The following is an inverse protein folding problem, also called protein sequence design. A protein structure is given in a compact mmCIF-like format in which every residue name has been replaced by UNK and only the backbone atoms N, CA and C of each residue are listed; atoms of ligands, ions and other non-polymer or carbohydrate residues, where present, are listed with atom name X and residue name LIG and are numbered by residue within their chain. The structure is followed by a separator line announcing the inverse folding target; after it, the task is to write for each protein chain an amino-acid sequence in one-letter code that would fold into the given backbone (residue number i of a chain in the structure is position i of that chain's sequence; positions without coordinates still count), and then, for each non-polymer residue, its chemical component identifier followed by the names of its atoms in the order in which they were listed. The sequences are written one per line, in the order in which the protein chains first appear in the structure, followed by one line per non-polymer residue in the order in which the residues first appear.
data_IF_480618223455
#
_entry.id   IF_480618223455
#
_cell.length_a   1.000
_cell.length_b   1.000
_cell.length_c   1.000
_cell.angle_alpha   90.00
_cell.angle_beta   90.00
_cell.angle_gamma   90.00
#
_symmetry.space_group_name_H-M   'P 1'
#
loop_
_entity.id
_entity.type
_entity.pdbx_description
1 polymer ?
#
# COMPACT_ATOMS: atom_id res chain seq x y z
N UNK A 1 3.56 -13.15 -10.19
CA UNK A 1 3.74 -12.81 -12.18
C UNK A 1 5.19 -12.39 -12.01
N UNK A 2 6.10 -11.10 -11.71
CA UNK A 2 7.06 -10.62 -11.44
C UNK A 2 7.82 -12.08 -12.04
N UNK A 3 8.37 -12.55 -10.21
CA UNK A 3 8.66 -14.29 -10.49
C UNK A 3 8.67 -15.52 -11.61
N UNK A 4 7.48 -15.38 -12.50
CA UNK A 4 7.30 -16.57 -13.55
C UNK A 4 7.84 -15.92 -15.14
N UNK A 5 7.78 -14.59 -14.90
CA UNK A 5 8.40 -13.85 -15.94
C UNK A 5 9.77 -13.36 -16.23
N UNK A 6 10.56 -13.68 -14.96
CA UNK A 6 11.95 -13.88 -14.61
C UNK A 6 12.34 -15.31 -14.75
N UNK A 7 12.17 -15.90 -14.31
CA UNK A 7 12.40 -17.60 -14.13
C UNK A 7 12.09 -18.15 -15.44
N UNK A 8 10.66 -17.79 -16.00
CA UNK A 8 10.33 -18.56 -17.21
C UNK A 8 10.69 -18.04 -18.45
N UNK A 9 10.85 -16.84 -19.03
CA UNK A 9 10.77 -16.21 -19.72
C UNK A 9 12.46 -15.24 -19.82
N UNK A 10 13.58 -15.23 -18.85
CA UNK A 10 14.57 -14.29 -19.14
C UNK A 10 14.03 -12.82 -19.29
N UNK A 11 12.97 -12.39 -18.74
CA UNK A 11 12.19 -10.74 -18.77
C UNK A 11 12.38 -10.55 -17.14
N UNK A 12 13.13 -9.11 -17.25
CA UNK A 12 12.92 -8.27 -16.38
C UNK A 12 12.09 -7.40 -15.94
N UNK A 13 11.40 -7.60 -14.95
CA UNK A 13 10.00 -6.50 -15.07
C UNK A 13 10.50 -5.60 -13.50
N UNK A 14 10.46 -4.17 -14.32
CA UNK A 14 10.69 -3.12 -13.40
C UNK A 14 9.51 -2.38 -13.06
N UNK A 15 9.14 -2.02 -11.76
CA UNK A 15 7.91 -1.83 -11.19
C UNK A 15 8.37 -0.33 -10.98
N UNK A 16 7.10 0.92 -11.06
CA UNK A 16 7.15 1.95 -11.70
C UNK A 16 5.98 2.85 -11.10
N UNK A 17 6.27 3.77 -10.28
CA UNK A 17 4.68 4.19 -9.63
C UNK A 17 5.18 5.84 -10.30
N UNK A 18 3.41 6.16 -10.72
CA UNK A 18 3.41 7.79 -10.66
C UNK A 18 1.78 8.52 -10.97
N UNK A 19 1.51 9.31 -11.60
CA UNK A 19 0.07 9.96 -11.55
C UNK A 19 0.42 10.68 -12.58
N UNK A 20 -0.70 11.34 -12.91
CA UNK A 20 -0.84 12.57 -13.81
C UNK A 20 -0.43 13.64 -13.14
N UNK A 21 -0.36 13.77 -11.77
CA UNK A 21 0.30 15.41 -11.21
C UNK A 21 1.61 15.17 -11.11
N UNK A 22 1.96 14.05 -11.56
CA UNK A 22 3.99 14.14 -11.31
C UNK A 22 4.14 13.62 -12.98
N UNK A 23 3.40 13.88 -13.68
CA UNK A 23 4.18 13.95 -15.64
C UNK A 23 4.81 12.84 -16.54
N UNK A 24 4.65 11.69 -15.79
CA UNK A 24 4.07 11.03 -14.80
C UNK A 24 4.80 10.11 -13.70
N UNK A 25 6.02 10.32 -14.20
CA UNK A 25 6.21 9.38 -13.16
C UNK A 25 7.07 9.78 -11.74
N UNK A 26 6.82 8.82 -10.55
CA UNK A 26 7.69 9.31 -9.50
C UNK A 26 8.40 8.72 -8.62
N UNK A 27 8.33 7.32 -9.06
CA UNK A 27 9.06 6.26 -8.35
C UNK A 27 9.11 4.92 -9.88
N UNK A 28 10.49 4.64 -9.48
CA UNK A 28 10.98 3.36 -10.26
C UNK A 28 12.18 2.49 -9.43
N UNK A 29 11.73 0.89 -9.77
CA UNK A 29 12.55 -0.07 -9.00
C UNK A 29 14.00 -0.33 -9.84
N UNK A 30 14.59 0.45 -9.86
CA UNK A 30 15.82 0.40 -10.24
C UNK A 30 16.94 -0.23 -8.88
N UNK A 31 17.78 -1.51 -9.31
CA UNK A 31 18.75 -1.55 -8.52
C UNK A 31 19.79 -0.45 -8.02
N UNK A 32 20.43 -0.30 -6.88
CA UNK A 32 21.50 0.27 -6.44
C UNK A 32 22.52 -0.31 -7.08
N UNK A 33 23.98 0.11 -6.84
CA UNK A 33 24.95 -0.53 -7.09
C UNK A 33 25.14 -0.91 -5.90
N UNK A 34 25.78 -2.26 -6.08
CA UNK A 34 26.20 -3.90 -5.48
C UNK A 34 24.94 -4.31 -4.93
N UNK A 35 23.62 -3.86 -5.75
CA UNK A 35 22.64 -5.10 -5.35
C UNK A 35 22.55 -6.20 -6.67
N UNK A 36 23.73 -6.08 -7.32
CA UNK A 36 23.55 -7.11 -8.37
C UNK A 36 23.90 -8.61 -7.65
N UNK A 37 24.76 -8.61 -6.73
CA UNK A 37 25.09 -10.12 -6.12
C UNK A 37 23.79 -10.66 -5.21
N UNK A 38 22.50 -9.62 -5.01
CA UNK A 38 21.73 -10.16 -4.29
C UNK A 38 20.88 -11.50 -4.85
N UNK A 39 21.06 -12.38 -3.85
CA UNK A 39 20.05 -13.61 -4.05
C UNK A 39 18.85 -13.50 -4.67
N UNK A 40 18.20 -14.11 -5.59
CA UNK A 40 17.06 -14.06 -6.34
C UNK A 40 15.74 -13.49 -5.63
N UNK A 41 15.45 -14.41 -4.31
CA UNK A 41 14.96 -13.75 -3.06
C UNK A 41 14.56 -12.62 -2.68
N UNK A 42 15.52 -11.55 -1.99
CA UNK A 42 15.99 -10.40 -1.91
C UNK A 42 15.96 -9.83 -2.94
N UNK A 43 15.88 -10.18 -4.40
CA UNK A 43 16.15 -9.28 -5.69
C UNK A 43 14.30 -9.13 -5.56
N UNK A 44 13.75 -10.11 -5.31
CA UNK A 44 11.97 -9.80 -5.57
C UNK A 44 11.42 -9.69 -4.51
N UNK A 45 12.28 -9.50 -3.01
CA UNK A 45 11.51 -8.55 -1.98
C UNK A 45 11.60 -6.74 -2.54
N UNK A 46 12.48 -6.29 -3.11
CA UNK A 46 12.77 -5.37 -3.74
C UNK A 46 11.76 -5.04 -4.97
N UNK A 47 11.68 -5.83 -5.79
CA UNK A 47 11.23 -5.74 -7.44
C UNK A 47 9.13 -5.29 -6.40
N UNK A 48 8.96 -6.08 -5.66
CA UNK A 48 7.90 -6.30 -5.04
C UNK A 48 7.50 -4.62 -4.64
N UNK A 49 8.12 -3.46 -4.17
CA UNK A 49 8.27 -2.32 -3.90
C UNK A 49 8.00 -1.58 -5.11
N UNK A 50 7.26 -0.19 -5.21
CA UNK A 50 7.31 0.42 -6.08
C UNK A 50 8.48 1.75 -6.39
N UNK A 51 9.45 1.47 -5.85
CA UNK A 51 10.79 1.51 -6.32
C UNK A 51 11.21 2.86 -5.45
N UNK A 52 12.58 3.25 -5.69
CA UNK A 52 12.96 4.73 -5.01
C UNK A 52 12.40 6.09 -5.91
N UNK A 53 12.42 7.03 -5.47
CA UNK A 53 12.17 8.48 -6.34
C UNK A 53 13.16 8.66 -7.36
N UNK A 54 12.64 9.03 -8.70
CA UNK A 54 13.03 9.10 -9.79
C UNK A 54 13.93 10.79 -9.55
N UNK A 55 14.97 10.61 -10.42
CA UNK A 55 15.74 12.39 -10.36
C UNK A 55 14.73 13.55 -10.68
N UNK A 56 15.49 14.63 -9.37
CA UNK A 56 13.96 15.62 -8.92
C UNK A 56 13.13 15.40 -8.72
N UNK A 57 12.74 14.23 -8.45
CA UNK A 57 11.64 13.63 -7.22
C UNK A 57 11.81 13.79 -5.31
N UNK A 58 11.58 14.58 -4.89
CA UNK A 58 11.60 14.41 -3.39
C UNK A 58 10.51 13.86 -2.60
N UNK A 59 10.59 12.61 -1.47
CA UNK A 59 9.32 12.19 -1.00
C UNK A 59 9.54 12.21 0.43
N UNK A 60 8.69 12.32 0.81
CA UNK A 60 8.37 12.00 2.15
C UNK A 60 6.84 11.32 2.68
N UNK A 61 7.31 10.73 3.70
CA UNK A 61 5.81 9.93 4.52
C UNK A 61 5.95 10.91 5.98
N UNK A 62 4.37 11.28 6.48
CA UNK A 62 4.22 11.84 7.23
C UNK A 62 2.58 10.95 8.18
N UNK A 63 2.64 11.41 9.40
CA UNK A 63 1.52 10.68 10.11
C UNK A 63 0.56 11.81 9.99
N UNK A 64 -0.76 11.70 10.51
CA UNK A 64 -2.26 12.38 10.26
C UNK A 64 -1.92 13.89 10.85
N UNK A 65 -0.56 14.68 11.93
CA UNK A 65 -0.05 15.86 12.34
C UNK A 65 0.76 16.51 11.10
N UNK A 66 0.71 15.55 10.48
CA UNK A 66 2.26 16.38 9.29
C UNK A 66 3.46 16.11 9.91
N UNK A 67 3.76 15.11 10.73
CA UNK A 67 5.27 15.04 10.96
C UNK A 67 5.89 14.46 10.30
N UNK A 68 7.02 14.16 9.96
CA UNK A 68 7.51 13.44 9.04
C UNK A 68 7.97 12.11 10.24
N UNK A 69 7.64 10.94 9.34
CA UNK A 69 8.01 9.75 9.61
C UNK A 69 9.51 9.05 9.33
N UNK A 70 10.21 8.34 9.88
CA UNK A 70 11.20 7.90 9.42
C UNK A 70 11.85 6.49 9.00
N UNK A 71 12.59 6.57 7.66
CA UNK A 71 12.61 6.13 6.47
C UNK A 71 13.15 4.35 6.96
N UNK A 72 12.40 3.57 7.61
CA UNK A 72 12.53 2.21 8.53
C UNK A 72 12.01 1.25 7.59
N UNK A 73 11.21 1.45 6.56
CA UNK A 73 10.45 0.17 6.22
C UNK A 73 9.54 0.04 6.97
N UNK A 74 9.22 0.28 8.10
CA UNK A 74 7.84 -0.06 9.37
C UNK A 74 6.83 0.72 8.87
N UNK A 75 7.34 1.84 9.45
CA UNK A 75 6.53 3.42 10.00
C UNK A 75 5.54 3.71 8.70
N UNK A 76 4.41 3.77 8.40
CA UNK A 76 3.80 3.99 7.12
C UNK A 76 2.89 5.28 7.47
N UNK A 77 3.06 6.24 6.52
CA UNK A 77 2.37 7.90 6.50
C UNK A 77 1.81 7.86 5.52
N UNK A 78 1.29 9.48 5.01
CA UNK A 78 0.95 9.76 3.99
C UNK A 78 2.15 10.12 3.14
N UNK A 79 2.03 9.47 1.74
CA UNK A 79 2.98 9.91 1.08
C UNK A 79 3.00 11.28 0.48
N UNK A 80 4.36 12.00 1.02
CA UNK A 80 3.83 13.36 0.01
C UNK A 80 5.15 13.42 -0.80
N UNK A 81 5.03 14.24 -2.02
CA UNK A 81 5.81 14.56 -3.26
C UNK A 81 6.13 15.63 -3.57
N UNK A 82 7.58 16.31 -3.71
CA UNK A 82 7.84 17.74 -4.46
C UNK A 82 8.80 17.33 -5.59
N UNK A 83 8.40 18.25 -6.72
CA UNK A 83 9.72 18.25 -7.70
C UNK A 83 9.46 19.19 -8.82
N UNK A 84 9.86 19.56 -9.72
CA UNK A 84 10.12 20.43 -10.63
C UNK A 84 8.77 19.86 -11.90
N UNK A 85 8.35 18.57 -12.09
CA UNK A 85 7.73 17.93 -12.44
C UNK A 85 6.08 17.13 -11.69
N UNK A 86 6.04 18.17 -10.50
CA UNK A 86 4.83 18.08 -9.64
C UNK A 86 3.84 18.77 -10.02
N UNK A 87 2.67 18.77 -10.11
CA UNK A 87 1.97 19.78 -10.58
C UNK A 87 1.75 21.14 -9.07
N UNK A 88 1.77 22.14 -9.77
CA UNK A 88 1.56 22.99 -8.38
C UNK A 88 0.20 23.76 -8.04
N UNK A 89 -0.77 23.02 -9.03
CA UNK A 89 -2.37 23.71 -9.09
C UNK A 89 -3.05 22.92 -10.35
N UNK A 90 -4.49 22.69 -9.94
CA UNK A 90 -5.17 22.50 -11.53
C UNK A 90 -5.83 23.54 -11.86
N UNK A 91 -6.33 23.18 -13.04
CA UNK A 91 -7.04 24.07 -13.71
C UNK A 91 -7.69 24.83 -13.60
N UNK A 92 -7.68 26.15 -13.34
CA UNK A 92 -9.03 27.13 -12.98
C UNK A 92 -9.19 27.36 -11.49
N UNK A 93 -8.47 26.54 -10.95
CA UNK A 93 -7.69 26.59 -9.13
C UNK A 93 -9.06 25.52 -8.57
N UNK A 94 -9.60 24.67 -9.09
CA UNK A 94 -10.27 23.69 -9.09
C UNK A 94 -8.95 22.86 -7.51
N UNK A 95 -9.79 22.42 -6.55
CA UNK A 95 -9.00 21.84 -5.20
C UNK A 95 -8.47 22.56 -4.53
N UNK A 96 -8.33 24.38 -5.28
CA UNK A 96 -7.46 25.21 -3.89
C UNK A 96 -6.30 25.08 -3.98
N UNK A 97 -5.57 25.25 -2.94
CA UNK A 97 -4.52 24.81 -2.90
C UNK A 97 -3.75 22.94 -2.32
N UNK A 98 -3.07 22.95 -3.40
CA UNK A 98 -2.77 21.36 -3.31
C UNK A 98 -1.43 21.16 -2.92
N UNK A 99 -0.66 22.12 -2.77
CA UNK A 99 1.09 22.26 -1.77
C UNK A 99 0.88 22.91 -0.54
N UNK A 100 1.56 21.67 0.56
CA UNK A 100 1.56 22.06 1.52
C UNK A 100 2.94 23.24 1.56
N UNK A 101 3.28 23.93 3.09
CA UNK A 101 3.70 25.33 2.71
C UNK A 101 4.88 25.04 2.62
N UNK A 102 5.74 23.74 2.25
CA UNK A 102 6.65 23.63 2.14
C UNK A 102 7.12 22.90 0.44
N UNK A 103 6.22 23.08 -0.12
CA UNK A 103 5.69 23.07 -1.80
C UNK A 103 5.78 21.35 -1.79
N UNK A 104 5.27 20.33 -0.93
CA UNK A 104 4.69 18.94 -1.51
C UNK A 104 3.23 18.96 -1.55
N UNK A 105 3.31 17.77 -2.70
CA UNK A 105 1.84 17.78 -2.53
C UNK A 105 1.78 16.10 -1.95
N UNK A 106 0.62 15.79 -1.98
CA UNK A 106 -0.15 14.83 -1.01
C UNK A 106 -0.30 14.22 -2.14
N UNK A 107 0.00 12.50 -2.47
CA UNK A 107 -0.55 12.02 -3.15
C UNK A 107 -1.83 11.43 -2.90
N UNK A 108 -2.45 10.51 -1.71
CA UNK A 108 -3.55 10.69 -1.06
C UNK A 108 -3.46 8.82 -1.31
N UNK A 109 -1.83 8.98 -1.32
CA UNK A 109 -1.25 7.36 -0.64
C UNK A 109 -0.92 6.81 0.67
N UNK A 110 -0.74 6.36 1.27
CA UNK A 110 0.03 5.91 2.01
C UNK A 110 1.20 4.94 1.88
N UNK A 111 2.08 5.21 2.19
CA UNK A 111 3.60 4.31 1.81
C UNK A 111 4.68 3.96 3.47
N UNK A 112 4.94 3.11 3.20
CA UNK A 112 6.32 2.88 4.11
C UNK A 112 7.57 3.33 2.97
N UNK A 113 8.96 4.04 3.81
CA UNK A 113 10.25 3.90 2.80
C UNK A 113 11.08 3.34 3.56
N UNK A 114 12.10 2.28 3.05
CA UNK A 114 13.05 1.44 3.84
C UNK A 114 13.93 2.41 3.73
N UNK A 115 15.18 2.20 4.68
CA UNK A 115 16.74 2.90 4.33
C UNK A 115 17.29 2.78 3.50
N UNK A 116 16.79 2.40 2.39
CA UNK A 116 17.90 2.23 0.64
C UNK A 116 16.89 3.32 0.21
N UNK A 117 16.15 4.07 0.77
CA UNK A 117 14.50 4.87 -0.19
C UNK A 117 13.57 4.17 -0.99
N UNK A 118 13.54 2.34 -1.43
CA UNK A 118 12.46 1.86 -1.51
C UNK A 118 11.39 2.00 -0.56
N UNK A 119 10.26 2.76 -1.97
CA UNK A 119 8.83 3.06 -1.39
C UNK A 119 7.85 2.33 -1.84
N UNK A 120 6.85 1.71 -0.72
CA UNK A 120 6.04 0.41 -0.92
C UNK A 120 4.92 1.30 -0.41
N UNK A 121 4.05 1.31 -1.02
CA UNK A 121 2.00 1.49 -1.15
C UNK A 121 1.77 0.48 -0.02
N UNK A 122 1.12 0.99 0.83
CA UNK A 122 0.61 0.39 2.05
C UNK A 122 -1.09 0.13 1.81
N UNK A 123 -1.34 1.09 1.28
CA UNK A 123 -3.03 1.42 1.46
C UNK A 123 -3.07 3.17 0.58
N UNK A 124 -4.52 3.46 0.29
CA UNK A 124 -5.08 4.40 0.48
C UNK A 124 -5.38 4.97 1.62
N UNK A 125 -4.98 6.90 1.06
CA UNK A 125 -5.38 7.30 2.93
C UNK A 125 -6.91 7.49 3.29
N UNK A 126 -7.86 7.20 2.26
CA UNK A 126 -9.65 7.21 2.32
C UNK A 126 -9.37 5.64 2.64
N UNK A 127 -8.70 4.79 2.68
CA UNK A 127 -9.38 3.36 2.56
C UNK A 127 -8.31 2.75 4.08
N UNK A 128 -7.45 3.39 4.38
CA UNK A 128 -7.02 3.10 5.44
C UNK A 128 -7.89 3.13 6.88
N UNK A 129 -7.58 2.03 7.77
CA UNK A 129 -8.62 1.36 8.79
C UNK A 129 -7.82 2.23 9.80
N UNK A 130 -8.67 3.07 10.46
CA UNK A 130 -7.45 4.42 11.54
C UNK A 130 -8.56 3.72 13.00
N UNK A 131 -7.46 2.13 13.44
CA UNK A 131 -8.26 1.46 15.12
C UNK A 131 -7.24 2.51 15.82
N UNK A 132 -7.85 2.79 17.05
CA UNK A 132 -7.39 2.94 18.36
C UNK A 132 -6.09 3.89 18.40
N UNK A 133 -5.75 4.54 17.57
CA UNK A 133 -4.64 5.36 16.85
C UNK A 133 -3.37 4.67 15.98
N UNK A 134 -3.86 3.34 15.89
CA UNK A 134 -3.13 2.37 15.13
C UNK A 134 -3.58 2.46 13.06
N UNK A 135 -2.74 2.45 12.44
CA UNK A 135 -3.28 1.87 11.25
C UNK A 135 -3.27 0.89 10.89
N UNK A 136 -4.33 0.17 10.01
CA UNK A 136 -4.86 -1.00 9.48
C UNK A 136 -4.58 -0.85 7.95
N UNK A 137 -3.73 -1.50 7.32
CA UNK A 137 -3.74 -1.44 5.70
C UNK A 137 -4.79 -2.63 4.84
N UNK A 138 -5.95 -1.41 4.46
CA UNK A 138 -7.23 -2.63 3.88
C UNK A 138 -6.32 -3.60 2.99
N UNK A 139 -5.68 -2.88 2.05
CA UNK A 139 -4.79 -4.15 1.14
C UNK A 139 -4.02 -5.35 1.33
N UNK A 140 -3.21 -5.29 2.92
CA UNK A 140 -2.72 -6.31 3.50
C UNK A 140 -3.64 -7.25 3.87
N UNK A 141 -4.87 -7.26 4.35
CA UNK A 141 -5.84 -7.60 4.69
C UNK A 141 -6.21 -8.31 3.57
N UNK A 142 -6.85 -7.62 2.51
CA UNK A 142 -7.62 -8.27 1.25
C UNK A 142 -6.57 -9.21 0.54
N UNK A 143 -5.67 -8.95 0.41
CA UNK A 143 -4.36 -9.94 -0.21
C UNK A 143 -4.26 -11.11 0.71
N UNK A 144 -4.05 -11.10 2.21
CA UNK A 144 -4.27 -12.38 2.34
C UNK A 144 -5.61 -13.07 2.82
N UNK A 145 -6.54 -12.26 2.60
CA UNK A 145 -8.05 -13.08 2.75
C UNK A 145 -8.05 -13.70 1.22
N UNK A 146 -8.00 -13.56 0.08
CA UNK A 146 -7.74 -14.11 -1.09
C UNK A 146 -6.54 -14.96 -1.31
N UNK A 147 -5.83 -15.27 -0.48
CA UNK A 147 -5.07 -15.97 -0.07
C UNK A 147 -5.43 -17.57 0.64
N UNK A 148 -6.93 -17.09 0.94
CA UNK A 148 -7.52 -18.41 1.32
C UNK A 148 -8.06 -19.66 0.08
N UNK A 149 -8.48 -20.53 0.18
CA UNK A 149 -8.72 -21.39 -0.89
C UNK A 149 -10.57 -21.28 -1.28
N UNK A 150 -11.00 -20.81 -0.38
CA UNK A 150 -12.56 -20.61 -0.36
C UNK A 150 -12.79 -19.46 -0.74
N UNK A 151 -12.07 -18.07 -0.66
CA UNK A 151 -12.21 -16.69 -1.54
C UNK A 151 -11.67 -16.93 -2.68
N UNK A 152 -12.53 -16.39 -3.85
CA UNK A 152 -12.84 -15.70 -4.75
C UNK A 152 -12.11 -14.16 -4.53
N UNK A 153 -12.65 -13.40 -4.02
CA UNK A 153 -11.80 -11.87 -4.05
C UNK A 153 -12.52 -11.41 -2.49
N UNK A 154 -11.85 -10.36 -2.24
CA UNK A 154 -11.81 -10.01 -1.04
C UNK A 154 -11.68 -8.41 -0.85
N UNK A 155 -12.72 -7.91 -0.30
CA UNK A 155 -13.02 -6.20 0.09
C UNK A 155 -12.54 -5.95 2.03
N UNK A 156 -11.98 -5.28 2.47
CA UNK A 156 -12.12 -4.37 3.89
C UNK A 156 -12.38 -3.14 3.84
N UNK A 157 -13.19 -3.00 4.90
CA UNK A 157 -13.91 -1.10 5.44
C UNK A 157 -13.53 -1.05 6.72
N UNK A 158 -13.12 -0.10 7.11
CA UNK A 158 -13.60 0.71 8.59
C UNK A 158 -14.77 0.92 8.48
N UNK A 159 -15.44 0.22 9.93
CA UNK A 159 -16.84 0.46 9.93
C UNK A 159 -16.40 1.21 11.35
N UNK A 160 -17.43 2.06 11.73
CA UNK A 160 -17.02 2.76 13.14
C UNK A 160 -17.64 1.88 14.21
N UNK A 161 -16.33 1.92 15.29
CA UNK A 161 -16.04 1.35 16.33
C UNK A 161 -16.40 2.30 17.37
N UNK A 162 -17.37 2.26 18.69
CA UNK A 162 -17.33 3.31 19.66
C UNK A 162 -16.35 3.28 20.68
N UNK A 163 -15.11 2.23 21.00
CA UNK A 163 -13.92 2.16 21.36
C UNK A 163 -12.68 2.37 20.73
N UNK A 164 -12.69 2.49 19.34
CA UNK A 164 -11.45 2.02 18.36
C UNK A 164 -11.82 2.72 17.32
N UNK A 165 -12.74 3.81 16.77
CA UNK A 165 -12.85 4.76 16.25
C UNK A 165 -13.22 3.81 15.05
N UNK A 166 -12.27 3.12 14.71
CA UNK A 166 -12.83 1.99 13.57
C UNK A 166 -12.07 0.57 13.63
N UNK A 167 -13.10 -0.10 13.09
CA UNK A 167 -12.60 -1.38 13.39
C UNK A 167 -13.31 -2.10 11.49
N UNK A 168 -11.59 -3.12 11.46
CA UNK A 168 -12.11 -3.57 9.91
C UNK A 168 -13.02 -4.84 9.78
N UNK A 169 -14.31 -4.48 8.77
CA UNK A 169 -15.19 -5.62 8.26
C UNK A 169 -14.78 -6.19 7.10
N UNK A 170 -14.47 -7.51 6.89
CA UNK A 170 -13.87 -8.38 5.53
C UNK A 170 -15.15 -8.67 5.15
N UNK A 171 -15.10 -8.41 3.37
CA UNK A 171 -16.26 -8.56 2.83
C UNK A 171 -15.64 -9.69 2.05
N UNK A 172 -16.14 -10.76 1.20
CA UNK A 172 -15.56 -12.01 0.63
C UNK A 172 -16.26 -12.28 -0.35
N UNK A 173 -16.37 -12.72 -1.38
CA UNK A 173 -17.05 -13.47 -2.70
C UNK A 173 -16.33 -15.17 -2.53
N UNK A 174 -17.13 -15.97 -2.38
CA UNK A 174 -17.08 -17.02 -2.15
C UNK A 174 -16.13 -17.49 -3.54
N UNK A 175 -15.30 -18.94 -3.60
CA UNK A 175 -14.88 -18.94 -4.89
C UNK A 175 -16.19 -20.28 -5.37
N UNK A 176 -15.87 -20.59 -6.71
CA UNK A 176 -16.61 -21.11 -7.26
C UNK A 176 -17.18 -22.42 -6.89
N UNK A 177 -18.28 -22.92 -6.45
CA UNK A 177 -18.83 -23.91 -5.84
C UNK A 177 -17.96 -23.98 -4.10
N UNK A 178 -18.13 -23.19 -3.58
CA UNK A 178 -17.47 -22.92 -2.06
C UNK A 178 -18.68 -22.69 -1.36
N UNK A 179 -18.74 -22.75 0.47
CA UNK A 179 -19.40 -22.49 1.21
C UNK A 179 -18.37 -21.66 2.22
N UNK A 180 -17.22 -21.27 2.29
CA UNK A 180 -16.69 -20.79 2.98
C UNK A 180 -17.46 -20.16 4.79
N UNK A 181 -17.16 -20.34 5.83
CA UNK A 181 -17.92 -19.88 7.01
C UNK A 181 -17.06 -19.05 7.55
N UNK A 182 -17.25 -17.66 8.24
CA UNK A 182 -16.54 -16.88 8.97
C UNK A 182 -15.91 -17.24 9.98
N UNK A 183 -16.28 -18.61 10.50
CA UNK A 183 -14.29 -18.51 11.46
C UNK A 183 -13.35 -19.15 11.15
N UNK A 184 -13.44 -19.79 10.18
CA UNK A 184 -12.24 -20.75 8.84
C UNK A 184 -11.82 -19.86 8.12
N UNK A 185 -12.38 -18.29 8.00
CA UNK A 185 -11.46 -17.49 7.32
C UNK A 185 -10.82 -16.19 8.38
N UNK A 186 -11.39 -16.30 9.47
CA UNK A 186 -10.84 -15.65 10.97
C UNK A 186 -9.71 -16.52 11.24
N UNK A 187 -9.81 -17.74 10.93
CA UNK A 187 -8.60 -18.62 11.90
C UNK A 187 -8.25 -18.66 10.49
N UNK A 188 -7.72 -18.90 9.24
CA UNK A 188 -6.43 -18.10 8.50
C UNK A 188 -6.07 -17.27 8.48
N UNK A 189 -6.52 -16.31 8.75
CA UNK A 189 -6.04 -14.76 8.61
C UNK A 189 -5.37 -14.72 10.45
N UNK A 190 -5.87 -15.35 11.60
CA UNK A 190 -4.91 -15.07 12.66
C UNK A 190 -3.63 -15.42 12.78
N UNK A 191 -2.82 -16.68 12.14
CA UNK A 191 -1.57 -16.71 12.08
C UNK A 191 -0.63 -16.15 11.19
N UNK A 192 -1.56 -15.12 10.29
CA UNK A 192 -0.63 -14.18 9.53
C UNK A 192 -0.87 -12.70 9.51
N UNK A 193 -1.67 -12.31 10.38
CA UNK A 193 -1.84 -10.90 11.05
C UNK A 193 -1.48 -10.81 12.27
N UNK A 194 -1.38 -9.35 12.97
CA UNK A 194 -1.19 -9.28 14.22
C UNK A 194 -2.64 -9.64 14.52
N UNK A 195 -2.87 -9.80 15.93
CA UNK A 195 -4.29 -9.64 16.38
C UNK A 195 -5.13 -8.74 16.40
N UNK A 196 -4.56 -7.12 16.60
CA UNK A 196 -5.59 -6.03 16.48
C UNK A 196 -5.86 -5.52 14.85
N UNK A 197 -5.62 -6.32 13.67
CA UNK A 197 -5.72 -6.18 12.88
C UNK A 197 -6.56 -7.13 12.21
N UNK A 198 -6.80 -8.09 13.08
CA UNK A 198 -8.11 -9.17 12.75
C UNK A 198 -9.55 -8.42 12.13
N UNK A 199 -10.45 -9.06 11.50
CA UNK A 199 -11.35 -8.57 11.10
C UNK A 199 -12.63 -8.60 12.43
N UNK A 200 -13.33 -7.47 12.97
CA UNK A 200 -14.23 -7.98 13.82
C UNK A 200 -15.61 -8.74 13.11
N UNK A 201 -15.62 -8.54 11.98
CA UNK A 201 -16.95 -9.70 10.94
C UNK A 201 -16.75 -10.09 9.71
N UNK A 202 -16.75 -11.29 9.12
CA UNK A 202 -16.73 -10.97 7.77
C UNK A 202 -18.48 -11.52 7.09
N UNK A 203 -18.22 -10.97 6.21
CA UNK A 203 -19.74 -11.10 5.65
C UNK A 203 -19.45 -11.57 3.91
N UNK A 204 -20.52 -12.74 3.58
CA UNK A 204 -20.29 -12.85 2.39
C UNK A 204 -21.40 -12.44 1.34
N UNK A 205 -20.32 -12.44 0.29
CA UNK A 205 -21.51 -11.26 -0.98
C UNK A 205 -21.31 -12.48 -2.49
N UNK A 206 -22.25 -12.25 -3.25
CA UNK A 206 -22.52 -13.03 -4.48
C UNK A 206 -21.35 -11.95 -5.42
N UNK A 207 -21.08 -10.98 -5.51
CA UNK A 207 -20.42 -10.41 -5.91
C UNK A 207 -20.13 -8.74 -5.68
#
# INVERSE_FOLDING_TARGET
MLEKFEKNYDVSVIHAWGMTEMSPLGTIGAFKSGMEELSFDEKMDIKLKQGRASYMVEMKITDDDGNELPWNGKDFGHLLVRGPFIASKYMKGDGGQILDNQGFFDTGDVATIDELGFMQITDRSKDVIKSGGEWISSIELENIAVGHPDVAEAAVIGIFHPKWDERPLLICVPAEGKEPNKDNVLEYLQDKLAKWWLPDDVVFVDE
#
